data_IF_391062356334
#
_entry.id   IF_391062356334
#
_cell.length_a   1.000
_cell.length_b   1.000
_cell.length_c   1.000
_cell.angle_alpha   90.00
_cell.angle_beta   90.00
_cell.angle_gamma   90.00
#
_symmetry.space_group_name_H-M   'P 1'
#
loop_
_entity.id
_entity.type
_entity.pdbx_description
1 polymer ?
#
# COMPACT_ATOMS: atom_id res chain seq x y z
N UNK A 1 33.28 4.09 -29.76
CA UNK A 1 32.55 2.71 -29.40
C UNK A 1 33.36 2.73 -27.92
N UNK A 2 32.30 1.79 -27.09
CA UNK A 2 32.85 1.67 -25.41
C UNK A 2 33.83 0.81 -25.53
N UNK A 3 34.50 1.02 -24.50
CA UNK A 3 35.73 0.00 -24.77
C UNK A 3 35.15 -2.07 -24.32
N UNK A 4 36.35 -2.60 -24.43
CA UNK A 4 35.81 -4.09 -24.69
C UNK A 4 35.49 -4.36 -22.76
N UNK A 5 36.58 -3.62 -22.27
CA UNK A 5 36.80 -3.79 -20.64
C UNK A 5 35.24 -3.22 -20.07
N UNK A 6 35.03 -2.05 -20.17
CA UNK A 6 33.82 -1.04 -20.43
C UNK A 6 32.90 -2.19 -20.18
N UNK A 7 32.56 -2.78 -21.63
CA UNK A 7 31.38 -3.65 -21.35
C UNK A 7 31.42 -4.97 -20.71
N UNK A 8 32.72 -5.56 -20.41
CA UNK A 8 32.86 -6.50 -19.53
C UNK A 8 32.74 -6.42 -17.95
N UNK A 9 32.65 -4.72 -17.91
CA UNK A 9 32.48 -4.11 -16.36
C UNK A 9 31.36 -4.29 -16.46
N UNK A 10 30.42 -4.02 -17.38
CA UNK A 10 29.16 -3.88 -17.04
C UNK A 10 27.93 -5.03 -17.26
N UNK A 11 28.72 -5.95 -18.13
CA UNK A 11 28.20 -7.20 -18.00
C UNK A 11 28.06 -8.00 -16.57
N UNK A 12 29.40 -7.86 -16.22
CA UNK A 12 29.86 -8.51 -14.40
C UNK A 12 28.59 -7.33 -13.62
N UNK A 13 28.02 -5.92 -13.84
CA UNK A 13 27.22 -4.98 -12.96
C UNK A 13 25.81 -5.63 -13.15
N UNK A 14 25.44 -5.95 -14.76
CA UNK A 14 23.92 -6.21 -14.49
C UNK A 14 23.87 -7.63 -14.49
N UNK A 15 25.26 -8.81 -14.51
CA UNK A 15 25.04 -10.09 -13.50
C UNK A 15 24.86 -9.84 -12.51
N UNK A 16 25.25 -9.21 -11.55
CA UNK A 16 25.01 -8.51 -9.96
C UNK A 16 23.63 -8.39 -10.34
N UNK A 17 23.23 -7.37 -10.65
CA UNK A 17 21.93 -7.12 -10.33
C UNK A 17 20.70 -8.22 -10.49
N UNK A 18 20.68 -8.90 -11.62
CA UNK A 18 20.03 -9.97 -11.83
C UNK A 18 20.30 -10.80 -10.63
N UNK A 19 21.08 -11.32 -10.08
CA UNK A 19 21.32 -11.93 -8.73
C UNK A 19 20.76 -11.83 -7.63
N UNK A 20 20.49 -9.98 -7.34
CA UNK A 20 20.07 -9.06 -6.45
C UNK A 20 18.57 -9.11 -6.50
N UNK A 21 17.94 -8.98 -7.59
CA UNK A 21 16.46 -8.67 -8.05
C UNK A 21 15.77 -10.33 -7.55
N UNK A 22 16.83 -11.41 -7.90
CA UNK A 22 16.26 -12.75 -8.10
C UNK A 22 16.22 -12.75 -6.83
N UNK A 23 16.94 -12.71 -5.54
CA UNK A 23 17.22 -12.68 -3.91
C UNK A 23 15.90 -12.07 -3.53
N UNK A 24 15.67 -10.73 -3.86
CA UNK A 24 14.68 -9.83 -3.30
C UNK A 24 13.28 -10.54 -3.82
N UNK A 25 13.59 -11.03 -5.06
CA UNK A 25 11.81 -11.76 -5.30
C UNK A 25 11.79 -13.07 -4.66
N UNK A 26 12.36 -13.87 -4.31
CA UNK A 26 12.23 -15.32 -3.40
C UNK A 26 12.08 -14.16 -1.79
N UNK A 27 12.60 -13.67 -1.35
CA UNK A 27 12.76 -12.56 0.02
C UNK A 27 10.77 -12.10 -0.01
N UNK A 28 10.37 -11.99 -1.18
CA UNK A 28 9.17 -11.03 -0.91
C UNK A 28 8.13 -12.35 -1.43
N UNK A 29 8.16 -13.04 -1.68
CA UNK A 29 7.55 -14.40 -2.01
C UNK A 29 6.91 -14.43 -0.67
N UNK A 30 8.14 -15.30 0.18
CA UNK A 30 8.13 -15.67 2.01
C UNK A 30 7.28 -14.94 2.54
N UNK A 31 7.65 -13.17 2.63
CA UNK A 31 6.45 -12.47 2.91
C UNK A 31 5.44 -12.27 2.71
N UNK A 32 4.81 -12.23 1.43
CA UNK A 32 3.71 -12.39 0.71
C UNK A 32 2.74 -13.49 1.66
N UNK A 33 3.62 -15.05 1.61
CA UNK A 33 3.40 -16.00 1.86
C UNK A 33 2.27 -15.61 3.11
N UNK A 34 3.52 -15.36 4.25
CA UNK A 34 3.21 -14.67 5.66
C UNK A 34 1.94 -13.81 5.64
N UNK A 35 2.15 -12.86 5.07
CA UNK A 35 1.11 -11.25 4.90
C UNK A 35 -0.54 -12.28 4.54
N UNK A 36 -0.69 -12.81 3.62
CA UNK A 36 -1.90 -13.67 3.47
C UNK A 36 -2.17 -14.20 4.53
N UNK A 37 -1.89 -15.06 5.12
CA UNK A 37 -1.74 -16.06 6.46
C UNK A 37 -2.59 -14.83 7.24
N UNK A 38 -1.71 -13.97 7.48
CA UNK A 38 -1.88 -13.09 8.24
C UNK A 38 -3.52 -12.61 7.83
N UNK A 39 -3.63 -11.92 6.92
CA UNK A 39 -4.50 -10.92 6.41
C UNK A 39 -5.70 -12.75 6.24
N UNK A 40 -6.01 -13.62 5.91
CA UNK A 40 -6.78 -14.83 6.15
C UNK A 40 -7.39 -14.58 7.41
N UNK A 41 -5.94 -14.75 8.69
CA UNK A 41 -6.71 -15.04 9.89
C UNK A 41 -7.24 -13.38 10.48
N UNK A 42 -7.03 -12.82 10.00
CA UNK A 42 -7.80 -11.30 10.43
C UNK A 42 -9.64 -11.04 9.70
N UNK A 43 -9.61 -11.50 8.78
CA UNK A 43 -11.22 -11.51 7.93
C UNK A 43 -11.80 -11.98 8.51
N UNK A 44 -12.24 -13.16 9.43
CA UNK A 44 -13.48 -13.57 10.28
C UNK A 44 -13.79 -12.24 11.37
N UNK A 45 -12.94 -12.14 12.09
CA UNK A 45 -13.10 -11.08 13.17
C UNK A 45 -13.45 -9.96 12.92
N UNK A 46 -13.13 -9.08 11.88
CA UNK A 46 -13.36 -7.88 11.25
C UNK A 46 -14.64 -7.85 10.64
N UNK A 47 -15.00 -9.71 9.91
CA UNK A 47 -16.83 -9.32 9.61
C UNK A 47 -17.47 -9.49 10.79
N UNK A 48 -17.37 -10.54 11.37
CA UNK A 48 -17.96 -10.50 12.75
C UNK A 48 -17.90 -8.93 13.25
N UNK A 49 -17.04 -8.24 13.70
CA UNK A 49 -17.28 -7.24 14.23
C UNK A 49 -17.85 -6.32 13.42
N UNK A 50 -17.95 -6.15 12.36
CA UNK A 50 -19.07 -5.41 11.21
C UNK A 50 -19.79 -6.12 11.46
N UNK A 51 -20.88 -7.08 11.63
CA UNK A 51 -21.71 -7.64 11.35
C UNK A 51 -22.98 -7.13 12.82
N UNK A 52 -21.83 -7.43 13.88
CA UNK A 52 -22.49 -6.92 15.28
C UNK A 52 -22.95 -5.29 14.84
N UNK A 53 -22.08 -4.93 14.84
CA UNK A 53 -22.05 -2.95 14.79
C UNK A 53 -23.60 -3.13 13.42
N UNK A 54 -23.69 -3.72 12.36
CA UNK A 54 -24.96 -3.36 11.70
C UNK A 54 -25.93 -3.59 12.20
N UNK A 55 -25.70 -5.10 12.98
CA UNK A 55 -27.17 -5.52 14.19
C UNK A 55 -27.54 -4.61 14.97
N UNK A 56 -26.61 -4.50 15.52
CA UNK A 56 -26.67 -2.87 16.79
C UNK A 56 -27.36 -1.39 16.02
N UNK A 57 -27.12 -1.80 14.69
CA UNK A 57 -27.09 -0.44 14.12
C UNK A 57 -28.76 -0.51 13.91
N UNK A 58 -29.19 -1.46 13.61
CA UNK A 58 -30.61 -1.66 13.11
C UNK A 58 -31.69 -1.67 14.30
N UNK A 59 -31.31 -2.19 15.47
CA UNK A 59 -31.61 -1.56 16.34
C UNK A 59 -32.28 -0.20 17.19
N UNK A 60 -31.66 0.33 17.15
CA UNK A 60 -31.61 1.77 17.44
C UNK A 60 -32.46 2.46 16.66
N UNK A 61 -33.40 2.81 17.11
CA UNK A 61 -34.78 3.43 17.09
C UNK A 61 -34.58 4.72 16.87
N UNK A 62 -33.79 5.64 17.50
CA UNK A 62 -33.72 6.76 17.32
C UNK A 62 -32.53 7.45 17.01
N UNK A 63 -32.20 7.98 16.11
CA UNK A 63 -31.06 8.19 14.93
C UNK A 63 -30.24 9.50 15.46
N UNK A 64 -31.20 10.08 16.67
CA UNK A 64 -30.72 11.55 17.44
C UNK A 64 -29.61 11.00 18.86
N UNK A 65 -29.98 10.27 19.39
CA UNK A 65 -28.95 9.54 20.53
C UNK A 65 -27.97 8.43 20.33
N UNK A 66 -27.82 8.28 18.94
CA UNK A 66 -26.62 7.36 17.91
C UNK A 66 -25.34 7.91 17.98
N UNK A 67 -24.17 6.77 18.99
CA UNK A 67 -23.11 7.41 18.77
C UNK A 67 -22.47 7.87 17.67
N UNK A 68 -22.40 9.70 17.83
CA UNK A 68 -21.22 10.41 16.76
C UNK A 68 -20.37 9.50 15.60
N UNK A 69 -19.87 8.05 16.26
CA UNK A 69 -19.07 7.66 14.96
C UNK A 69 -19.70 6.67 14.02
N UNK A 70 -20.83 6.46 13.83
CA UNK A 70 -21.81 5.81 13.19
C UNK A 70 -22.85 7.01 12.47
N UNK A 71 -23.16 8.03 13.12
CA UNK A 71 -24.01 8.67 12.24
C UNK A 71 -23.08 10.06 12.08
N UNK A 72 -22.23 10.17 12.18
CA UNK A 72 -21.05 11.16 11.95
C UNK A 72 -21.78 12.44 12.56
N UNK A 73 -21.11 13.97 12.53
CA UNK A 73 -21.24 15.09 13.23
C UNK A 73 -22.50 16.18 12.62
N UNK A 74 -23.23 15.46 11.37
CA UNK A 74 -24.27 15.95 10.61
C UNK A 74 -23.81 17.16 9.66
N UNK A 75 -22.52 17.36 9.84
CA UNK A 75 -21.43 18.04 8.98
C UNK A 75 -20.80 17.54 8.11
N UNK A 76 -20.59 18.18 6.84
CA UNK A 76 -19.56 17.39 5.46
C UNK A 76 -18.94 18.66 5.04
N UNK A 77 -18.08 19.24 6.08
CA UNK A 77 -17.37 20.71 5.73
C UNK A 77 -16.01 19.90 5.36
N UNK A 78 -15.36 18.94 7.08
CA UNK A 78 -13.72 18.63 7.28
C UNK A 78 -13.72 17.01 7.17
N UNK A 79 -12.65 16.82 6.53
CA UNK A 79 -12.10 15.54 5.72
C UNK A 79 -11.15 15.03 6.20
N UNK A 80 -10.49 13.99 6.89
CA UNK A 80 -9.69 13.14 6.99
C UNK A 80 -9.12 12.61 6.02
N UNK A 81 -8.09 12.52 5.66
CA UNK A 81 -7.57 11.52 4.58
C UNK A 81 -6.41 10.64 5.14
N UNK A 82 -6.46 8.97 5.51
CA UNK A 82 -5.58 8.79 5.85
C UNK A 82 -4.75 7.69 4.67
N UNK A 83 -3.70 7.47 4.45
CA UNK A 83 -3.03 7.05 3.42
C UNK A 83 -1.79 6.08 3.44
N UNK A 84 -2.50 5.00 3.27
CA UNK A 84 -1.46 3.55 3.68
C UNK A 84 -0.71 3.40 2.41
N UNK A 85 0.84 3.37 2.73
CA UNK A 85 1.49 3.13 1.91
C UNK A 85 2.77 2.20 2.47
N UNK A 86 3.54 2.01 1.40
CA UNK A 86 5.40 1.38 2.30
C UNK A 86 5.79 2.27 2.54
N UNK A 87 7.02 1.93 3.49
CA UNK A 87 8.40 2.63 4.00
C UNK A 87 8.92 2.75 2.99
N UNK A 88 9.31 1.04 1.96
CA UNK A 88 10.50 0.76 1.04
C UNK A 88 9.75 0.72 -0.44
N UNK A 89 10.83 1.60 -1.43
CA UNK A 89 10.21 1.09 -2.63
C UNK A 89 10.46 -0.44 -3.62
N UNK A 90 10.53 -0.26 -4.64
CA UNK A 90 11.01 -1.31 -5.44
C UNK A 90 9.30 -2.04 -5.39
N UNK A 91 8.61 -1.33 -5.05
CA UNK A 91 7.10 -2.29 -5.08
C UNK A 91 6.71 -2.00 -6.42
N UNK A 92 7.00 -1.70 -7.68
CA UNK A 92 6.83 -0.79 -9.31
C UNK A 92 5.58 -0.35 -8.62
N UNK A 93 4.67 -0.16 -8.79
CA UNK A 93 3.17 0.69 -9.00
C UNK A 93 2.34 1.01 -7.87
N UNK A 94 2.86 0.00 -6.94
CA UNK A 94 2.29 0.03 -5.48
C UNK A 94 1.95 1.47 -4.91
N UNK A 95 2.93 2.27 -4.62
CA UNK A 95 2.64 3.34 -3.96
C UNK A 95 1.79 4.28 -4.48
N UNK A 96 2.35 4.63 -5.85
CA UNK A 96 2.04 5.91 -6.95
C UNK A 96 0.69 5.50 -7.20
N UNK A 97 0.12 4.18 -7.22
CA UNK A 97 -1.27 3.87 -7.65
C UNK A 97 -2.18 4.44 -6.56
N UNK A 98 -1.35 4.29 -5.08
CA UNK A 98 -2.63 5.10 -4.24
C UNK A 98 -2.57 6.49 -3.83
N UNK A 99 -1.34 7.05 -4.28
CA UNK A 99 -1.08 8.13 -3.85
C UNK A 99 -1.99 9.06 -4.89
N UNK A 100 -2.07 8.65 -6.00
CA UNK A 100 -2.89 8.99 -7.77
C UNK A 100 -4.15 9.26 -6.73
N UNK A 101 -4.85 8.25 -6.51
CA UNK A 101 -6.89 7.92 -6.34
C UNK A 101 -6.63 8.62 -5.16
N UNK A 102 -5.28 9.01 -3.82
CA UNK A 102 -5.80 9.77 -2.76
C UNK A 102 -5.74 11.06 -3.51
N UNK A 103 -4.42 12.03 -3.90
CA UNK A 103 -4.75 13.02 -4.92
C UNK A 103 -5.97 13.67 -5.70
N UNK A 104 -6.58 12.80 -6.42
CA UNK A 104 -7.12 12.69 -7.10
C UNK A 104 -9.06 13.40 -5.70
N UNK A 105 -8.98 12.22 -5.04
CA UNK A 105 -10.03 12.67 -4.22
C UNK A 105 -9.84 14.03 -3.54
N UNK A 106 -8.13 13.99 -2.96
CA UNK A 106 -8.19 15.57 -2.30
C UNK A 106 -7.70 16.65 -2.72
N UNK A 107 -8.08 16.78 -4.71
CA UNK A 107 -8.62 17.35 -5.54
C UNK A 107 -10.13 17.43 -5.56
N UNK A 108 -11.04 16.36 -5.44
CA UNK A 108 -12.74 16.63 -5.44
C UNK A 108 -12.73 17.50 -4.19
N UNK A 109 -12.58 17.32 -3.23
CA UNK A 109 -12.84 18.19 -1.63
C UNK A 109 -12.26 19.07 -1.76
N UNK A 110 -11.38 19.27 -2.36
CA UNK A 110 -10.96 21.19 -2.26
C UNK A 110 -11.72 21.86 -3.14
N UNK A 111 -11.83 21.06 -4.28
CA UNK A 111 -12.87 22.03 -5.66
C UNK A 111 -13.80 22.33 -4.73
N UNK A 112 -15.01 21.30 -3.63
CA UNK A 112 -16.02 21.15 -3.27
C UNK A 112 -15.98 22.47 -1.86
N UNK A 113 -14.96 23.31 -2.13
CA UNK A 113 -14.22 23.97 -1.00
C UNK A 113 -14.58 23.78 0.36
N UNK A 114 -14.20 22.62 0.90
CA UNK A 114 -13.92 21.80 2.20
C UNK A 114 -13.06 21.44 2.66
N UNK A 115 -12.33 21.29 3.84
CA UNK A 115 -11.14 21.56 4.70
C UNK A 115 -10.62 19.69 4.53
N UNK A 116 -9.40 19.91 4.15
CA UNK A 116 -8.74 19.00 4.14
C UNK A 116 -7.50 18.44 5.27
N UNK A 117 -7.70 17.52 6.08
CA UNK A 117 -6.11 17.12 6.48
C UNK A 117 -5.97 15.86 6.21
N UNK A 118 -4.67 15.63 6.33
CA UNK A 118 -4.05 14.09 5.51
C UNK A 118 -2.84 13.54 6.60
N UNK A 119 -3.13 12.22 7.11
CA UNK A 119 -2.55 11.38 8.01
C UNK A 119 -1.92 10.40 6.65
N UNK A 120 -0.14 10.27 6.61
CA UNK A 120 0.78 9.34 5.99
C UNK A 120 1.15 8.36 6.92
N UNK A 121 0.98 6.94 6.51
CA UNK A 121 0.90 5.91 6.78
C UNK A 121 2.14 5.07 6.03
N UNK A 122 3.28 5.26 6.02
CA UNK A 122 4.45 4.84 4.97
C UNK A 122 4.97 5.84 4.77
N UNK A 123 6.80 5.93 4.68
CA UNK A 123 7.35 6.97 4.15
C UNK A 123 7.28 7.16 2.95
N UNK A 124 7.15 6.40 1.92
CA UNK A 124 6.95 6.84 0.36
C UNK A 124 5.92 7.42 -0.31
N UNK A 125 4.55 6.97 0.48
CA UNK A 125 3.44 8.15 0.32
C UNK A 125 3.75 9.39 0.40
N UNK A 126 4.27 9.62 1.68
CA UNK A 126 4.49 10.98 2.32
C UNK A 126 5.58 11.78 1.24
N UNK A 127 6.18 11.12 1.17
CA UNK A 127 7.36 11.83 0.01
C UNK A 127 6.51 12.21 -1.19
N UNK A 128 5.81 11.15 -1.88
CA UNK A 128 4.94 11.99 -2.98
C UNK A 128 3.69 13.07 -2.71
N UNK A 129 3.28 12.82 -1.44
CA UNK A 129 2.11 13.56 -0.79
C UNK A 129 2.97 14.93 -0.40
N UNK A 130 3.85 14.76 0.15
CA UNK A 130 4.71 16.16 0.71
C UNK A 130 4.72 17.11 -0.42
N UNK A 131 4.84 17.32 -1.75
CA UNK A 131 5.06 18.07 -2.78
C UNK A 131 4.08 18.47 -3.12
N UNK A 132 3.20 18.33 -3.18
CA UNK A 132 1.75 19.01 -3.38
C UNK A 132 0.34 19.63 -2.15
N UNK A 133 0.59 18.56 -1.34
CA UNK A 133 -0.27 18.67 -0.24
C UNK A 133 0.53 19.12 1.14
N UNK A 134 1.58 19.19 1.23
CA UNK A 134 2.18 19.29 2.25
C UNK A 134 1.87 19.95 3.85
N UNK A 135 1.48 21.20 3.41
CA UNK A 135 0.32 21.84 4.54
C UNK A 135 -0.70 21.43 4.45
N UNK A 136 -0.87 20.58 4.48
CA UNK A 136 -2.26 19.53 4.74
C UNK A 136 -1.72 18.35 5.43
N UNK A 137 -0.82 17.86 5.99
CA UNK A 137 -0.66 16.70 6.82
C UNK A 137 -0.01 16.42 7.71
N UNK A 138 -1.14 16.40 8.47
CA UNK A 138 -0.56 16.57 10.30
C UNK A 138 0.13 15.62 10.90
N UNK A 139 0.10 14.52 10.81
CA UNK A 139 0.75 13.44 10.94
C UNK A 139 1.54 12.24 10.45
N UNK A 140 2.53 11.84 10.80
CA UNK A 140 3.35 10.90 9.69
C UNK A 140 3.47 9.65 10.26
N UNK A 141 3.00 8.54 10.04
CA UNK A 141 3.82 7.33 10.45
C UNK A 141 4.31 6.39 9.99
N UNK A 142 5.59 5.85 10.46
CA UNK A 142 6.68 5.10 9.70
C UNK A 142 7.04 3.44 10.77
N UNK A 143 6.53 2.70 10.02
CA UNK A 143 6.65 1.44 10.56
C UNK A 143 7.79 0.51 9.88
N UNK A 144 9.09 1.54 9.77
CA UNK A 144 10.23 0.94 8.60
C UNK A 144 11.29 -0.46 9.95
N UNK A 145 11.11 -0.02 11.01
CA UNK A 145 11.59 -0.87 11.93
C UNK A 145 10.85 -1.99 12.32
N UNK A 146 9.45 -2.22 11.93
CA UNK A 146 9.24 -3.68 12.71
C UNK A 146 9.09 -4.39 11.98
N UNK A 147 9.23 -6.12 11.87
CA UNK A 147 9.16 -7.09 10.85
C UNK A 147 7.84 -7.13 10.63
N UNK A 148 6.91 -7.28 11.35
CA UNK A 148 5.50 -7.69 10.76
C UNK A 148 4.60 -6.25 11.26
N UNK A 149 3.45 -6.26 11.31
CA UNK A 149 2.58 -5.29 11.34
C UNK A 149 1.42 -6.22 12.41
N UNK A 150 1.50 -5.54 13.28
CA UNK A 150 0.54 -6.19 14.75
C UNK A 150 -0.42 -5.29 14.90
N UNK A 151 -1.52 -5.85 15.37
CA UNK A 151 -2.51 -4.74 15.63
C UNK A 151 -2.27 -3.62 16.70
N UNK A 152 -1.09 -3.10 17.39
CA UNK A 152 -0.90 -2.20 18.37
C UNK A 152 -0.28 -1.22 17.28
N UNK A 153 -0.01 -1.40 16.09
CA UNK A 153 0.56 -0.39 14.80
C UNK A 153 -0.69 0.50 14.30
N UNK A 154 -1.79 -0.95 14.25
CA UNK A 154 -3.12 -0.01 13.95
C UNK A 154 -3.97 0.65 14.99
N UNK A 155 -3.95 0.20 16.37
CA UNK A 155 -4.19 1.21 17.20
C UNK A 155 -3.36 2.03 17.94
N UNK A 156 -2.42 2.63 17.59
CA UNK A 156 -1.18 3.43 17.57
C UNK A 156 -2.29 4.67 16.74
N UNK A 157 -2.18 4.29 15.32
CA UNK A 157 -3.13 4.87 13.73
C UNK A 157 -4.81 5.38 14.17
N UNK A 158 -5.62 4.35 15.03
CA UNK A 158 -7.15 4.53 15.31
C UNK A 158 -6.85 4.83 16.18
N UNK A 159 -6.27 5.04 17.53
CA UNK A 159 -6.59 5.90 18.67
C UNK A 159 -5.96 7.96 17.87
N UNK A 160 -5.17 8.09 17.39
CA UNK A 160 -4.95 9.09 16.20
C UNK A 160 -6.29 9.68 15.86
N UNK A 161 -6.27 9.03 15.11
CA UNK A 161 -8.31 8.99 14.32
C UNK A 161 -9.10 9.37 15.64
N UNK A 162 -9.55 8.82 16.29
CA UNK A 162 -10.63 8.92 17.22
C UNK A 162 -10.01 10.10 18.32
N UNK A 163 -8.58 10.54 18.55
CA UNK A 163 -8.30 11.51 19.34
C UNK A 163 -8.87 13.35 18.80
N UNK A 164 -8.80 12.74 17.18
CA UNK A 164 -8.81 13.87 16.41
C UNK A 164 -10.14 13.78 15.76
N UNK A 165 -11.11 13.15 15.93
CA UNK A 165 -12.72 13.38 15.73
C UNK A 165 -13.49 13.47 17.19
N UNK A 166 -12.76 13.06 18.27
CA UNK A 166 -13.20 13.51 19.60
C UNK A 166 -13.04 15.21 19.84
N UNK A 167 -11.88 15.71 19.13
CA UNK A 167 -11.56 17.08 19.12
C UNK A 167 -12.26 17.70 18.20
N UNK A 168 -13.23 17.11 17.20
CA UNK A 168 -14.46 17.61 16.43
C UNK A 168 -12.95 18.67 15.32
N UNK A 169 -12.07 18.01 14.55
CA UNK A 169 -10.93 18.15 13.72
C UNK A 169 -11.38 17.67 12.37
N UNK A 170 -12.31 16.59 12.40
CA UNK A 170 -12.78 16.13 10.94
C UNK A 170 -14.19 15.70 11.26
N UNK A 171 -15.50 15.54 10.07
CA UNK A 171 -16.37 15.46 10.40
C UNK A 171 -16.53 13.71 9.47
N UNK A 172 -15.64 13.29 8.70
CA UNK A 172 -15.20 12.17 7.54
C UNK A 172 -14.44 12.08 7.28
N UNK A 173 -14.12 10.60 7.71
CA UNK A 173 -12.69 10.07 7.53
C UNK A 173 -12.67 8.96 6.32
N UNK A 174 -11.34 9.15 5.71
CA UNK A 174 -11.60 7.81 3.94
C UNK A 174 -10.03 7.46 4.42
N UNK A 175 -9.70 6.20 4.53
CA UNK A 175 -8.80 5.36 4.48
C UNK A 175 -8.18 5.06 2.63
N UNK A 176 -7.25 5.25 2.48
CA UNK A 176 -6.83 4.71 1.34
C UNK A 176 -5.54 3.70 1.33
N UNK A 177 -5.52 2.37 0.77
CA UNK A 177 -5.00 1.46 0.70
C UNK A 177 -4.86 0.33 -0.56
N UNK A 178 -4.32 -0.36 -0.66
CA UNK A 178 -4.45 -1.55 -1.84
C UNK A 178 -5.02 -2.78 -1.17
N UNK A 179 -6.39 -2.74 -1.73
CA UNK A 179 -6.86 -4.58 -1.27
C UNK A 179 -6.40 -5.06 -2.00
N UNK A 180 -5.97 -6.48 -1.56
CA UNK A 180 -5.30 -7.82 -2.54
C UNK A 180 -5.62 -8.86 -2.73
N UNK A 181 -6.29 -8.97 -4.18
CA UNK A 181 -6.87 -9.53 -5.02
C UNK A 181 -6.11 -10.82 -5.33
N UNK A 182 -5.20 -10.65 -5.59
CA UNK A 182 -3.47 -11.42 -5.86
C UNK A 182 -2.42 -11.20 -6.12
N UNK A 183 -1.77 -12.07 -6.36
CA UNK A 183 -0.13 -11.61 -6.69
C UNK A 183 -0.21 -10.73 -7.62
N UNK A 184 -1.14 -10.69 -8.96
CA UNK A 184 -1.00 -9.88 -10.13
C UNK A 184 -1.69 -8.35 -9.53
N UNK A 185 -2.70 -8.46 -9.15
CA UNK A 185 -4.04 -7.43 -9.30
C UNK A 185 -3.92 -7.48 -8.21
N UNK A 186 -3.32 -5.74 -7.56
CA UNK A 186 -4.13 -5.19 -6.27
C UNK A 186 -4.57 -3.66 -6.50
N UNK A 187 -5.81 -3.65 -5.92
CA UNK A 187 -6.73 -2.58 -6.41
C UNK A 187 -6.50 -1.21 -5.55
N UNK A 188 -5.94 -0.24 -5.77
CA UNK A 188 -6.62 0.83 -4.70
C UNK A 188 -8.06 1.68 -4.66
N UNK A 189 -8.04 1.02 -3.20
CA UNK A 189 -9.45 1.64 -3.00
C UNK A 189 -9.23 2.81 -1.64
N UNK A 190 -10.60 3.81 -1.89
CA UNK A 190 -11.17 4.15 -0.93
C UNK A 190 -12.22 4.09 -0.20
N UNK A 191 -11.81 3.79 1.62
CA UNK A 191 -13.10 3.35 2.15
C UNK A 191 -13.64 4.52 3.21
N UNK A 192 -14.50 4.82 3.42
CA UNK A 192 -14.93 5.62 4.56
C UNK A 192 -15.05 4.86 5.40
N UNK A 193 -14.48 5.05 7.02
CA UNK A 193 -14.38 4.76 7.98
C UNK A 193 -15.16 5.53 9.02
N UNK A 194 -15.35 6.78 8.98
CA UNK A 194 -16.42 7.68 9.97
C UNK A 194 -16.83 8.66 8.63
N UNK A 195 -18.06 8.85 8.65
CA UNK A 195 -19.09 7.83 9.62
C UNK A 195 -19.08 6.16 9.18
N UNK A 196 -19.58 5.58 10.07
CA UNK A 196 -19.44 3.46 9.67
C UNK A 196 -20.35 3.93 8.34
N UNK A 197 -19.85 3.02 7.18
CA UNK A 197 -21.19 3.01 6.39
C UNK A 197 -22.25 1.72 6.63
N UNK A 198 -22.96 1.96 6.67
CA UNK A 198 -24.23 1.35 7.07
C UNK A 198 -24.77 0.80 5.63
N UNK A 199 -24.56 1.43 4.77
CA UNK A 199 -25.34 1.36 3.41
C UNK A 199 -24.85 0.62 2.33
N UNK A 200 -23.93 -0.83 2.73
CA UNK A 200 -23.32 -1.59 1.87
C UNK A 200 -22.73 -2.94 1.63
N UNK A 201 -24.08 -3.28 2.20
CA UNK A 201 -24.15 -4.85 2.39
C UNK A 201 -25.85 -5.31 1.83
N UNK A 202 -25.55 -5.31 0.66
CA UNK A 202 -26.72 -5.83 -0.40
C UNK A 202 -26.21 -7.52 0.25
N UNK A 203 -27.40 -8.09 0.52
CA UNK A 203 -27.85 -9.60 -0.22
C UNK A 203 -26.71 -10.30 0.31
N UNK A 204 -25.75 -10.23 1.36
CA UNK A 204 -24.99 -10.75 1.76
C UNK A 204 -25.51 -11.68 3.39
N UNK A 205 -25.88 -12.59 3.42
CA UNK A 205 -26.81 -13.47 4.61
C UNK A 205 -26.69 -12.66 5.88
N UNK A 206 -27.68 -11.82 6.41
CA UNK A 206 -27.61 -11.57 7.81
C UNK A 206 -27.70 -13.26 8.48
N UNK A 207 -26.86 -13.53 9.14
CA UNK A 207 -27.28 -14.74 10.03
C UNK A 207 -28.62 -14.12 10.88
N UNK A 208 -29.54 -14.55 10.41
CA UNK A 208 -30.75 -14.22 11.35
C UNK A 208 -30.79 -14.78 12.78
N UNK A 209 -29.70 -14.64 13.49
CA UNK A 209 -29.22 -14.27 15.32
C UNK A 209 -30.05 -13.43 16.02
N UNK A 210 -31.11 -13.53 16.94
CA UNK A 210 -31.39 -12.66 17.19
C UNK A 210 -30.39 -12.85 18.63
N UNK A 211 -29.69 -11.42 19.44
CA UNK A 211 -28.88 -11.51 20.01
C UNK A 211 -29.30 -11.11 21.02
N UNK A 212 -29.13 -11.53 21.99
CA UNK A 212 -29.27 -11.13 23.70
C UNK A 212 -28.40 -10.02 23.94
N UNK A 213 -28.52 -9.06 23.81
CA UNK A 213 -27.34 -8.14 24.34
C UNK A 213 -27.48 -7.56 25.79
N UNK A 214 -26.05 -8.06 26.49
CA UNK A 214 -26.11 -7.53 28.12
C UNK A 214 -24.58 -7.12 27.92
N UNK A 215 -24.29 -5.43 28.35
CA UNK A 215 -25.55 -4.65 28.88
C UNK A 215 -26.08 -4.17 28.02
N UNK A 216 -26.83 -3.02 28.05
CA UNK A 216 -27.89 -1.96 26.87
C UNK A 216 -26.51 -1.95 25.73
N UNK A 217 -28.06 -1.37 24.95
CA UNK A 217 -27.21 -1.35 23.02
C UNK A 217 -26.11 -0.72 23.49
N UNK A 218 -26.72 0.63 23.58
CA UNK A 218 -25.92 1.88 23.36
C UNK A 218 -24.38 2.06 24.12
N UNK A 219 -24.29 0.91 25.62
CA UNK A 219 -23.04 0.88 25.76
C UNK A 219 -21.95 0.03 25.31
N UNK A 220 -22.69 -1.13 24.58
CA UNK A 220 -21.66 -1.87 24.05
C UNK A 220 -21.26 -1.21 22.77
N UNK A 221 -22.41 -0.18 21.89
CA UNK A 221 -21.76 0.63 20.69
C UNK A 221 -20.31 1.74 21.08
N UNK A 222 -20.52 2.07 22.40
CA UNK A 222 -20.06 3.24 22.48
C UNK A 222 -18.16 2.67 22.78
N UNK A 223 -18.14 1.05 22.97
CA UNK A 223 -16.95 0.27 23.45
C UNK A 223 -16.79 -0.14 22.14
N UNK A 224 -17.64 -0.60 21.31
CA UNK A 224 -17.02 -1.88 19.69
C UNK A 224 -16.45 -0.34 19.03
N UNK A 225 -17.49 0.51 18.72
CA UNK A 225 -17.09 1.19 17.87
C UNK A 225 -15.76 2.08 17.61
N UNK A 226 -14.68 2.33 18.86
CA UNK A 226 -13.32 2.87 18.83
C UNK A 226 -13.07 1.68 18.25
N UNK A 227 -12.73 0.47 19.17
CA UNK A 227 -12.38 -0.90 18.77
C UNK A 227 -12.23 -1.08 17.23
N UNK A 228 -13.67 -0.97 16.58
CA UNK A 228 -13.91 -1.07 15.20
C UNK A 228 -13.03 -0.25 14.05
N UNK A 229 -12.70 0.68 14.51
CA UNK A 229 -11.69 1.64 13.47
C UNK A 229 -10.50 1.35 13.47
N UNK A 230 -9.71 0.35 15.00
CA UNK A 230 -8.36 0.21 15.15
C UNK A 230 -8.94 -1.06 14.08
N UNK A 231 -9.59 -2.14 14.17
CA UNK A 231 -9.78 -3.41 13.36
C UNK A 231 -9.65 -2.79 11.53
N UNK A 232 -10.39 -1.95 11.44
CA UNK A 232 -10.48 -1.76 9.93
C UNK A 232 -9.41 -0.94 9.46
N UNK A 233 -8.65 -0.05 10.60
CA UNK A 233 -7.36 0.31 9.97
C UNK A 233 -6.38 -0.98 10.47
N UNK A 234 -6.31 -2.31 10.61
CA UNK A 234 -5.51 -3.59 10.74
C UNK A 234 -5.88 -4.16 9.49
N UNK A 235 -6.85 -4.28 9.30
CA UNK A 235 -7.54 -4.89 8.17
C UNK A 235 -7.14 -4.15 6.73
N UNK A 236 -6.56 -3.05 7.06
CA UNK A 236 -6.17 -2.26 5.83
C UNK A 236 -4.77 -2.38 5.94
N UNK A 237 -3.96 -2.42 6.79
CA UNK A 237 -2.78 -2.24 7.11
C UNK A 237 -1.78 -3.95 6.50
N UNK A 238 -3.08 -5.00 6.65
CA UNK A 238 -2.59 -6.59 6.47
C UNK A 238 -3.00 -5.99 4.66
N UNK A 239 -4.04 -5.97 4.43
CA UNK A 239 -4.07 -6.31 2.91
C UNK A 239 -2.96 -5.17 1.80
N UNK A 240 -2.77 -4.23 3.16
CA UNK A 240 -1.68 -2.78 2.37
C UNK A 240 -0.11 -4.04 2.56
N UNK A 241 0.06 -4.81 3.50
CA UNK A 241 1.32 -5.42 3.07
C UNK A 241 1.16 -6.51 1.93
N UNK A 242 0.22 -7.55 2.38
CA UNK A 242 0.02 -8.33 1.60
C UNK A 242 0.54 -7.90 -0.45
N UNK A 243 -0.81 -6.62 -0.62
CA UNK A 243 -0.22 -6.17 -1.94
C UNK A 243 1.02 -5.09 -1.86
N UNK A 244 1.71 -5.23 -1.36
CA UNK A 244 3.20 -4.39 -0.90
C UNK A 244 3.89 -5.52 -1.85
N UNK A 245 4.04 -7.11 -1.13
CA UNK A 245 4.80 -7.97 -1.02
C UNK A 245 5.15 -8.62 -2.68
N UNK A 246 3.37 -8.74 -3.32
CA UNK A 246 3.18 -9.43 -4.37
C UNK A 246 3.60 -8.26 -5.19
N UNK A 247 3.59 -6.90 -5.20
CA UNK A 247 3.81 -5.76 -6.21
C UNK A 247 5.44 -6.00 -6.31
N UNK A 248 5.92 -6.08 -5.37
CA UNK A 248 7.29 -6.49 -5.24
C UNK A 248 8.01 -7.64 -5.39
N UNK A 249 7.30 -9.04 -5.63
CA UNK A 249 7.20 -9.67 -6.08
C UNK A 249 7.45 -9.52 -7.90
N UNK A 250 6.50 -9.36 -8.63
CA UNK A 250 6.33 -8.93 -9.65
C UNK A 250 7.40 -7.92 -10.14
N UNK A 251 7.72 -7.13 -9.41
CA UNK A 251 8.60 -5.88 -10.20
C UNK A 251 9.89 -6.46 -10.02
N UNK A 252 10.25 -7.05 -9.21
CA UNK A 252 11.49 -8.00 -9.00
C UNK A 252 11.83 -9.47 -10.47
N UNK A 253 10.37 -9.69 -10.38
CA UNK A 253 10.66 -11.04 -11.15
C UNK A 253 10.52 -10.20 -12.68
N UNK A 254 10.55 -8.96 -13.18
CA UNK A 254 10.28 -8.27 -13.92
C UNK A 254 11.47 -7.40 -14.50
N UNK A 255 11.83 -7.11 -13.36
CA UNK A 255 13.68 -6.61 -13.04
C UNK A 255 14.98 -7.84 -13.56
N UNK A 256 14.28 -9.08 -12.88
CA UNK A 256 15.50 -10.08 -13.39
C UNK A 256 15.51 -10.69 -14.52
N UNK A 257 13.70 -10.34 -15.45
CA UNK A 257 14.32 -10.84 -17.14
C UNK A 257 14.34 -10.02 -17.42
N UNK A 258 14.46 -8.57 -17.69
CA UNK A 258 14.88 -7.65 -18.31
C UNK A 258 16.62 -7.36 -17.87
N UNK A 259 16.86 -7.72 -16.73
CA UNK A 259 18.59 -7.86 -16.43
C UNK A 259 18.95 -9.23 -17.38
N UNK A 260 18.24 -10.18 -17.69
CA UNK A 260 18.97 -11.22 -18.39
C UNK A 260 19.03 -10.57 -19.91
N UNK A 261 17.95 -9.92 -20.72
CA UNK A 261 17.98 -9.59 -21.63
C UNK A 261 18.69 -8.72 -22.18
N UNK A 262 19.34 -7.94 -21.31
CA UNK A 262 20.58 -6.86 -21.08
C UNK A 262 21.71 -7.67 -21.07
N UNK A 263 21.81 -8.43 -20.24
CA UNK A 263 23.11 -9.41 -20.07
C UNK A 263 23.83 -10.06 -21.79
N UNK A 264 22.28 -10.71 -21.96
CA UNK A 264 22.56 -11.09 -23.52
C UNK A 264 22.84 -10.79 -24.49
N UNK A 265 21.92 -8.83 -24.90
CA UNK A 265 22.31 -8.22 -25.55
C UNK A 265 24.18 -7.66 -25.41
N UNK A 266 24.24 -7.36 -24.23
CA UNK A 266 25.77 -7.26 -24.21
C UNK A 266 26.49 -7.96 -24.39
N UNK A 267 26.48 -9.00 -24.23
CA UNK A 267 27.34 -10.18 -24.63
C UNK A 267 27.35 -10.09 -26.05
N UNK A 268 26.44 -10.11 -26.73
CA UNK A 268 26.50 -10.13 -28.81
C UNK A 268 27.43 -8.84 -28.98
N UNK A 269 27.05 -7.72 -28.12
CA UNK A 269 27.96 -6.55 -28.64
C UNK A 269 29.55 -6.70 -28.05
N UNK A 270 29.58 -7.36 -27.02
CA UNK A 270 31.09 -7.74 -26.59
C UNK A 270 31.73 -8.62 -27.37
N UNK A 271 31.43 -9.55 -27.89
CA UNK A 271 31.91 -10.37 -28.92
C UNK A 271 31.92 -9.71 -29.86
N UNK A 272 30.92 -9.20 -30.41
CA UNK A 272 31.17 -8.33 -32.00
C UNK A 272 32.18 -7.15 -32.04
N UNK A 273 32.38 -7.08 -30.75
CA UNK A 273 33.52 -5.49 -30.94
C UNK A 273 34.75 -6.43 -30.61
N UNK A 274 34.63 -7.46 -29.55
CA UNK A 274 35.86 -8.02 -29.90
C UNK A 274 36.47 -8.92 -31.00
N UNK A 275 35.71 -9.00 -31.77
CA UNK A 275 35.72 -9.66 -33.29
C UNK A 275 36.98 -8.37 -33.89
N UNK A 276 36.04 -7.68 -33.77
CA UNK A 276 36.05 -6.79 -34.89
C UNK A 276 37.95 -5.90 -34.44
N UNK A 277 38.12 -5.70 -32.98
CA UNK A 277 39.38 -5.54 -32.55
C UNK A 277 40.53 -6.53 -32.86
N UNK A 278 40.48 -7.89 -32.77
CA UNK A 278 41.21 -8.82 -33.50
C UNK A 278 41.32 -8.57 -34.50
N UNK A 279 40.18 -8.19 -35.65
CA UNK A 279 40.41 -8.18 -36.92
C UNK A 279 41.15 -6.52 -37.21
N UNK A 280 40.85 -5.76 -36.59
CA UNK A 280 41.76 -4.58 -36.81
C UNK A 280 43.73 -4.86 -36.49
N UNK A 281 43.50 -5.54 -35.32
CA UNK A 281 45.31 -5.88 -35.00
C UNK A 281 45.62 -6.64 -35.95
N UNK A 282 45.03 -7.91 -36.63
CA UNK A 282 45.56 -8.54 -37.75
C UNK A 282 46.07 -7.54 -39.29
N UNK A 283 44.93 -7.21 -38.89
CA UNK A 283 45.53 -5.50 -40.75
C UNK A 283 46.38 -4.58 -40.08
N UNK A 284 46.56 -4.49 -39.10
CA UNK A 284 47.75 -3.56 -38.40
C UNK A 284 49.25 -4.21 -38.02
N UNK A 285 49.09 -5.42 -38.47
CA UNK A 285 50.73 -6.31 -38.50
C UNK A 285 50.46 -6.60 -39.62
N UNK A 286 50.07 -7.05 -40.06
CA UNK A 286 50.15 -7.72 -41.93
C UNK A 286 50.21 -6.37 -42.98
N UNK A 287 49.55 -4.80 -42.35
CA UNK A 287 49.92 -3.80 -43.39
C UNK A 287 51.70 -3.33 -42.63
N UNK A 288 51.66 -3.96 -41.54
CA UNK A 288 52.97 -3.34 -41.12
C UNK A 288 54.32 -4.07 -41.41
N UNK A 289 54.11 -5.33 -41.78
CA UNK A 289 54.80 -5.88 -42.54
C UNK A 289 55.03 -6.55 -43.44
N UNK A 290 54.06 -5.72 -44.52
CA UNK A 290 54.26 -5.52 -46.09
C UNK A 290 55.13 -4.30 -46.61
N UNK A 291 55.20 -3.12 -44.85
CA UNK A 291 56.07 -2.40 -45.20
C UNK A 291 57.42 -2.31 -45.01
N UNK A 292 57.97 -3.07 -44.12
CA UNK A 292 59.12 -3.47 -44.07
C UNK A 292 60.03 -4.39 -45.74
#
# INVERSE_FOLDING_TARGET
MPSLDDLKKRIKSVKSTQKITKAMKMVAAAKLRKAQESAEKGRPYSQKMQNIILNLTKSINDPQNAPKLLVGTGENKKYLCVVLTADRGLCGGFNSNICKLAKTNFKKILSEGKQLKIITVGSKGHDQIKREYGKYIIKKFSFKDKKNVSFNEADEVGNEILSLFNQNEFDKCILFYNNFKNVITQIPQAQQIIPAETKNIEDGKTDDFIYEFEPEEDEILEDLLPKNISTQVFKALLENAASEQGSRMTAMDNATRNAGDLVDKLTINYNRSRQASITKELIEIISGAESL
#
